data_IF_866696133023
#
_entry.id   IF_866696133023
#
_cell.length_a   1.000
_cell.length_b   1.000
_cell.length_c   1.000
_cell.angle_alpha   90.00
_cell.angle_beta   90.00
_cell.angle_gamma   90.00
#
_symmetry.space_group_name_H-M   'P 1'
#
loop_
_entity.id
_entity.type
_entity.pdbx_description
1 polymer ?
#
# COMPACT_ATOMS: atom_id res chain seq x y z
N UNK A 1 27.82 3.81 18.96
CA UNK A 1 28.43 2.82 18.97
C UNK A 1 27.19 1.81 18.19
N UNK A 2 27.36 1.60 16.76
CA UNK A 2 26.62 1.15 16.13
C UNK A 2 26.63 -0.83 16.10
N UNK A 3 27.15 -1.50 17.53
CA UNK A 3 27.69 -2.52 17.88
C UNK A 3 26.78 -3.80 17.45
N UNK A 4 25.14 -3.43 17.58
CA UNK A 4 24.14 -4.06 17.43
C UNK A 4 23.03 -3.50 16.48
N UNK A 5 22.72 -5.40 15.82
CA UNK A 5 21.47 -4.60 14.71
C UNK A 5 20.43 -3.72 14.98
N UNK A 6 19.94 -3.50 16.36
CA UNK A 6 19.17 -2.40 16.82
C UNK A 6 19.96 -0.91 16.72
N UNK A 7 21.05 -0.88 17.31
CA UNK A 7 21.96 0.41 17.20
C UNK A 7 21.96 1.07 15.78
N UNK A 8 21.68 0.13 14.77
CA UNK A 8 22.48 0.18 13.31
C UNK A 8 20.77 0.95 12.62
N UNK A 9 19.63 -0.17 13.03
CA UNK A 9 18.33 0.69 12.59
C UNK A 9 17.72 2.11 12.94
N UNK A 10 18.51 1.70 14.47
CA UNK A 10 18.57 3.39 15.27
C UNK A 10 19.15 4.63 14.43
N UNK A 11 20.42 3.96 14.37
CA UNK A 11 21.05 5.42 13.52
C UNK A 11 20.50 5.55 11.75
N UNK A 12 20.04 4.23 11.01
CA UNK A 12 19.78 4.31 9.70
C UNK A 12 18.15 4.92 9.86
N UNK A 13 17.66 4.77 10.70
CA UNK A 13 15.77 5.24 11.01
C UNK A 13 16.26 6.96 11.23
N UNK A 14 17.61 7.27 12.00
CA UNK A 14 17.73 8.60 12.21
C UNK A 14 18.51 9.58 11.21
N UNK A 15 19.63 9.08 10.35
CA UNK A 15 19.88 9.57 9.24
C UNK A 15 19.31 9.19 7.80
N UNK A 16 17.94 8.62 7.81
CA UNK A 16 17.25 8.17 6.32
C UNK A 16 16.04 8.40 6.57
N UNK A 17 15.23 9.04 7.84
CA UNK A 17 14.03 9.09 7.91
C UNK A 17 13.35 10.02 6.92
N UNK A 18 14.24 10.99 5.89
CA UNK A 18 13.59 11.30 5.08
C UNK A 18 13.91 11.05 3.26
N UNK A 19 14.44 9.59 3.25
CA UNK A 19 14.81 9.18 2.32
C UNK A 19 13.38 8.48 1.30
N UNK A 20 12.75 8.97 0.62
CA UNK A 20 12.22 8.91 -0.24
C UNK A 20 11.96 7.88 -1.75
N UNK A 21 13.50 7.58 -2.11
CA UNK A 21 14.15 6.58 -3.25
C UNK A 21 14.16 5.76 -2.69
N UNK A 22 13.59 4.86 -3.30
CA UNK A 22 14.08 2.94 -3.44
C UNK A 22 15.53 3.11 -3.74
N UNK A 23 15.44 1.77 -3.33
CA UNK A 23 17.01 1.30 -3.95
C UNK A 23 17.38 0.78 -5.03
N UNK A 24 18.39 1.24 -5.70
CA UNK A 24 18.67 1.90 -6.87
C UNK A 24 18.69 -0.09 -7.81
N UNK A 25 18.42 -1.12 -6.78
CA UNK A 25 18.85 -2.72 -7.61
C UNK A 25 17.04 -3.22 -7.90
N UNK A 26 16.27 -2.51 -7.74
CA UNK A 26 14.80 -2.77 -7.87
C UNK A 26 15.09 -3.53 -9.30
N UNK A 27 13.68 -4.56 -9.52
CA UNK A 27 13.43 -4.95 -10.60
C UNK A 27 12.82 -4.17 -11.36
N UNK A 28 12.94 -3.67 -12.40
CA UNK A 28 12.06 -3.01 -13.45
C UNK A 28 11.07 -4.19 -14.41
N UNK A 29 10.07 -3.67 -13.68
CA UNK A 29 8.70 -5.14 -14.41
C UNK A 29 8.06 -3.97 -16.14
N UNK A 30 7.63 -5.53 -16.43
CA UNK A 30 7.18 -4.83 -17.93
C UNK A 30 5.89 -3.62 -17.64
N UNK A 31 5.38 -2.69 -18.67
CA UNK A 31 3.95 -2.70 -18.24
C UNK A 31 3.01 -3.04 -17.93
N UNK A 32 3.01 -4.02 -19.16
CA UNK A 32 1.55 -5.09 -18.87
C UNK A 32 1.27 -6.27 -17.59
N UNK A 33 3.13 -5.89 -16.59
CA UNK A 33 2.51 -6.64 -15.62
C UNK A 33 2.21 -5.84 -14.36
N UNK A 34 2.74 -4.50 -14.56
CA UNK A 34 2.27 -3.49 -13.36
C UNK A 34 0.85 -3.07 -13.39
N UNK A 35 0.43 -2.97 -15.27
CA UNK A 35 -1.22 -2.80 -15.39
C UNK A 35 -2.49 -3.42 -14.85
N UNK A 36 -1.52 -4.89 -15.02
CA UNK A 36 -2.25 -6.50 -14.14
C UNK A 36 -2.33 -6.38 -12.77
N UNK A 37 -1.08 -5.90 -12.27
CA UNK A 37 -1.12 -6.12 -10.63
C UNK A 37 -1.94 -4.99 -10.18
N UNK A 38 -2.05 -3.47 -11.05
CA UNK A 38 -3.37 -2.59 -10.45
C UNK A 38 -4.64 -3.36 -10.60
N UNK A 39 -4.75 -3.67 -11.96
CA UNK A 39 -6.32 -4.66 -11.79
C UNK A 39 -6.59 -5.24 -10.50
N UNK A 40 -5.72 -6.32 -9.88
CA UNK A 40 -5.14 -6.80 -9.06
C UNK A 40 -5.61 -6.51 -7.79
N UNK A 41 -5.07 -5.90 -7.35
CA UNK A 41 -4.86 -4.67 -6.22
C UNK A 41 -6.50 -4.24 -6.60
N UNK A 42 -7.16 -3.16 -7.24
CA UNK A 42 -8.06 -2.79 -7.60
C UNK A 42 -9.67 -3.66 -6.98
N UNK A 43 -8.98 -4.86 -7.67
CA UNK A 43 -10.11 -5.72 -7.18
C UNK A 43 -10.38 -6.33 -5.75
N UNK A 44 -9.21 -6.66 -5.46
CA UNK A 44 -9.03 -6.78 -3.97
C UNK A 44 -9.02 -6.04 -3.08
N UNK A 45 -9.48 -4.19 -3.63
CA UNK A 45 -10.08 -3.17 -2.46
C UNK A 45 -11.56 -3.35 -2.69
N UNK A 46 -12.21 -3.98 -4.06
CA UNK A 46 -13.06 -4.12 -4.25
C UNK A 46 -14.35 -4.97 -3.22
N UNK A 47 -13.12 -6.23 -2.80
CA UNK A 47 -13.46 -7.91 -2.46
C UNK A 47 -14.25 -7.12 -1.09
N UNK A 48 -12.99 -5.92 -0.39
CA UNK A 48 -12.83 -5.81 1.07
C UNK A 48 -14.34 -4.75 1.34
N UNK A 49 -14.50 -3.45 0.41
CA UNK A 49 -15.35 -2.44 0.20
C UNK A 49 -16.20 -3.21 0.40
N UNK A 50 -16.85 -3.99 -0.74
CA UNK A 50 -18.28 -4.39 -0.91
C UNK A 50 -18.62 -5.38 -0.01
N UNK A 51 -17.84 -6.18 0.98
CA UNK A 51 -18.14 -6.84 1.68
C UNK A 51 -18.69 -6.05 3.58
N UNK A 52 -18.12 -5.12 3.70
CA UNK A 52 -17.83 -4.72 4.80
C UNK A 52 -18.79 -3.04 4.54
N UNK A 53 -19.29 -2.47 3.78
CA UNK A 53 -19.50 -0.83 3.66
C UNK A 53 -20.98 -0.54 5.03
N UNK A 54 -21.47 -1.89 5.35
CA UNK A 54 -22.10 -1.04 6.55
C UNK A 54 -21.68 -0.38 7.77
N UNK A 55 -20.28 -0.27 7.63
CA UNK A 55 -19.49 0.50 8.89
C UNK A 55 -18.80 1.89 8.35
N UNK A 56 -19.12 2.98 8.48
CA UNK A 56 -18.15 3.94 8.86
C UNK A 56 -17.26 3.69 9.58
N UNK A 57 -16.09 3.27 9.64
CA UNK A 57 -15.02 2.70 10.05
C UNK A 57 -13.50 2.49 9.08
N UNK A 58 -12.46 2.60 10.02
CA UNK A 58 -10.98 2.33 9.36
C UNK A 58 -11.37 0.86 9.13
N UNK A 59 -10.30 0.86 7.38
CA UNK A 59 -10.21 0.01 6.80
C UNK A 59 -9.32 -0.72 6.68
N UNK A 60 -8.48 -1.89 6.30
CA UNK A 60 -7.56 -2.12 6.58
C UNK A 60 -7.10 -3.26 5.44
N UNK A 61 -6.46 -3.25 4.47
CA UNK A 61 -6.45 -3.96 3.51
C UNK A 61 -5.28 -4.33 3.31
N UNK A 62 -4.93 -6.12 3.45
CA UNK A 62 -3.59 -6.49 3.25
C UNK A 62 -3.35 -7.78 2.36
N UNK A 63 -2.48 -7.57 1.61
CA UNK A 63 -2.19 -8.96 0.64
C UNK A 63 -0.73 -8.79 0.07
N UNK A 64 -0.31 -10.29 -0.22
CA UNK A 64 0.82 -10.28 -0.96
C UNK A 64 1.34 -9.54 -2.53
N UNK A 65 2.59 -8.88 -2.36
CA UNK A 65 2.94 -7.95 -3.27
C UNK A 65 4.43 -8.09 -2.91
N UNK A 66 5.07 -8.09 -4.26
CA UNK A 66 6.34 -7.56 -4.35
C UNK A 66 7.13 -6.42 -4.03
N UNK A 67 7.98 -6.52 -3.45
CA UNK A 67 8.91 -4.74 -3.59
C UNK A 67 8.93 -4.04 -5.19
N UNK A 68 9.04 -4.72 -5.77
CA UNK A 68 9.02 -4.57 -7.46
C UNK A 68 7.65 -3.86 -8.02
N UNK A 69 6.83 -4.44 -7.63
CA UNK A 69 5.47 -4.22 -7.73
C UNK A 69 4.94 -3.44 -7.09
N UNK A 70 5.28 -2.71 -5.82
CA UNK A 70 4.81 -1.80 -5.16
C UNK A 70 5.61 -0.64 -5.19
N UNK A 71 6.68 -0.44 -6.02
CA UNK A 71 7.63 0.36 -6.55
C UNK A 71 6.87 1.04 -7.97
N UNK A 72 6.44 -0.22 -8.63
CA UNK A 72 6.08 -0.08 -10.36
C UNK A 72 4.94 1.08 -9.90
N UNK A 73 3.74 0.86 -8.84
CA UNK A 73 2.77 1.38 -8.64
C UNK A 73 3.20 2.95 -8.00
N UNK A 74 3.59 2.81 -6.81
CA UNK A 74 3.77 3.92 -5.85
C UNK A 74 5.30 4.46 -5.65
N UNK A 75 6.01 4.37 -6.52
CA UNK A 75 7.58 5.04 -6.59
C UNK A 75 7.07 7.02 -6.62
N UNK A 76 6.51 7.06 -7.26
CA UNK A 76 6.11 8.20 -7.12
C UNK A 76 5.07 9.40 -6.71
N UNK A 77 4.85 8.18 -5.24
CA UNK A 77 4.77 8.85 -4.49
C UNK A 77 4.89 8.51 -2.34
N UNK A 78 6.47 8.41 -3.08
CA UNK A 78 6.87 7.59 -1.72
C UNK A 78 7.28 8.66 -0.88
N UNK A 79 6.89 8.05 0.67
CA UNK A 79 6.78 9.34 1.82
C UNK A 79 8.31 8.93 1.77
N UNK A 80 8.29 7.55 2.19
CA UNK A 80 9.72 7.44 3.05
C UNK A 80 9.95 5.89 2.81
N UNK A 81 11.82 5.50 3.04
CA UNK A 81 12.14 4.32 3.03
C UNK A 81 12.96 3.56 3.92
N UNK A 82 12.48 2.64 4.75
CA UNK A 82 13.42 2.12 5.76
C UNK A 82 14.57 0.79 5.51
N UNK A 83 15.69 0.99 4.61
CA UNK A 83 16.11 0.54 4.30
C UNK A 83 16.72 -0.94 4.79
N UNK A 84 16.83 -0.67 6.35
CA UNK A 84 17.54 -1.85 6.75
C UNK A 84 15.89 -2.69 7.52
N UNK A 85 14.93 -2.54 7.69
CA UNK A 85 14.32 -3.13 7.62
C UNK A 85 12.77 -3.52 6.47
N UNK A 86 13.55 -2.79 5.21
CA UNK A 86 12.97 -3.32 3.97
C UNK A 86 11.64 -2.81 3.62
N UNK A 87 10.86 -1.37 4.04
CA UNK A 87 10.14 -0.74 4.18
C UNK A 87 9.71 0.38 3.70
N UNK A 88 8.71 0.33 2.99
CA UNK A 88 8.37 1.60 2.21
C UNK A 88 6.81 2.10 2.53
N UNK A 89 6.94 3.50 2.75
CA UNK A 89 5.63 4.22 3.28
C UNK A 89 5.22 5.47 2.04
N UNK A 90 4.05 5.19 1.93
CA UNK A 90 3.40 6.21 1.29
C UNK A 90 2.05 6.87 2.37
N UNK A 91 1.92 8.51 2.32
CA UNK A 91 1.33 8.88 3.29
C UNK A 91 0.45 9.93 2.31
N UNK A 92 -0.94 9.76 2.07
CA UNK A 92 -1.65 10.68 1.54
C UNK A 92 -2.85 11.27 2.68
N UNK A 93 -2.97 12.76 2.34
CA UNK A 93 -3.82 13.40 2.75
C UNK A 93 -5.11 13.95 2.33
N UNK A 94 -6.15 14.13 3.26
CA UNK A 94 -7.34 15.00 2.51
C UNK A 94 -7.65 14.15 1.11
N UNK A 95 -8.20 15.86 0.40
CA UNK A 95 -7.89 15.20 -1.21
C UNK A 95 -7.19 13.87 -1.72
N UNK A 96 -5.85 14.44 -1.82
CA UNK A 96 -5.13 13.33 -2.39
C UNK A 96 -4.72 12.03 -2.24
N UNK A 97 -5.23 11.71 -1.03
CA UNK A 97 -6.27 10.07 -1.11
C UNK A 97 -7.25 9.47 -1.85
N UNK A 98 -7.90 10.64 -1.44
CA UNK A 98 -9.13 10.51 -2.94
C UNK A 98 -8.99 10.11 -4.43
N UNK A 99 -8.11 11.31 -4.65
CA UNK A 99 -7.76 11.42 -6.43
C UNK A 99 -6.58 10.13 -6.56
N UNK A 100 -6.00 9.60 -5.41
CA UNK A 100 -5.38 8.45 -5.78
C UNK A 100 -5.84 7.40 -5.56
N UNK A 101 -7.05 7.00 -4.77
CA UNK A 101 -7.83 5.96 -5.34
C UNK A 101 -9.06 5.78 -6.76
N UNK A 102 -8.68 7.46 -6.78
CA UNK A 102 -9.82 7.60 -7.98
C UNK A 102 -8.89 7.65 -9.16
N UNK A 103 -7.61 7.94 -9.51
CA UNK A 103 -6.37 7.48 -10.38
C UNK A 103 -6.23 6.13 -10.28
N UNK A 104 -6.26 4.81 -9.49
CA UNK A 104 -5.73 3.86 -9.60
C UNK A 104 -7.25 3.08 -9.78
N UNK A 105 -8.17 3.44 -9.57
CA UNK A 105 -9.53 2.76 -9.65
C UNK A 105 -9.73 2.88 -11.19
N UNK A 106 -9.78 4.51 -12.32
CA UNK A 106 -9.90 4.81 -13.24
C UNK A 106 -8.90 4.25 -14.02
N UNK A 107 -7.48 3.77 -14.31
CA UNK A 107 -6.88 2.99 -14.89
C UNK A 107 -7.41 1.61 -15.20
N UNK A 108 -8.00 0.93 -14.24
CA UNK A 108 -8.54 0.12 -14.36
C UNK A 108 -9.68 -0.59 -15.49
N UNK A 109 -10.27 0.63 -15.56
CA UNK A 109 -12.13 0.49 -16.02
C UNK A 109 -12.65 0.02 -16.69
N UNK A 110 -11.84 -0.43 -18.15
CA UNK A 110 -12.69 -0.73 -18.99
C UNK A 110 -13.08 -2.18 -18.99
N UNK A 111 -13.56 -2.60 -17.98
CA UNK A 111 -14.48 -4.09 -17.89
C UNK A 111 -15.25 -4.28 -16.37
N UNK A 112 -15.59 -3.11 -15.65
CA UNK A 112 -16.11 -3.55 -14.17
C UNK A 112 -17.57 -2.09 -14.52
N UNK A 113 -18.65 -2.27 -13.52
CA UNK A 113 -19.58 -1.27 -13.34
C UNK A 113 -18.93 -0.56 -12.02
N UNK A 114 -18.56 0.34 -12.23
CA UNK A 114 -18.28 0.82 -10.96
C UNK A 114 -19.26 1.93 -10.66
N UNK A 115 -20.57 1.77 -10.51
CA UNK A 115 -21.57 2.88 -10.39
C UNK A 115 -21.85 3.30 -8.52
N UNK A 116 -21.23 2.24 -8.02
CA UNK A 116 -21.51 1.90 -6.45
C UNK A 116 -19.54 2.76 -5.63
N UNK A 117 -19.08 3.14 -6.32
CA UNK A 117 -17.89 4.15 -5.72
C UNK A 117 -17.94 5.25 -6.14
N UNK A 118 -18.15 5.85 -6.68
CA UNK A 118 -18.83 7.10 -7.14
C UNK A 118 -19.57 8.04 -5.53
N UNK A 119 -19.55 6.80 -4.66
CA UNK A 119 -19.81 7.20 -3.60
C UNK A 119 -19.26 7.22 -1.91
N UNK A 120 -17.99 7.00 -1.75
CA UNK A 120 -17.15 6.68 -1.17
C UNK A 120 -16.23 7.74 -0.60
N UNK A 121 -16.88 8.62 0.29
CA UNK A 121 -15.94 9.77 0.86
C UNK A 121 -14.74 8.92 2.01
N UNK A 122 -13.64 9.64 1.55
CA UNK A 122 -12.80 9.38 2.66
C UNK A 122 -12.84 10.16 3.57
N UNK A 123 -12.93 9.88 4.90
CA UNK A 123 -12.79 10.95 5.73
C UNK A 123 -11.81 11.40 6.11
N UNK A 124 -10.97 12.52 6.00
CA UNK A 124 -9.67 12.97 6.24
C UNK A 124 -9.27 12.82 8.10
N UNK A 125 -8.59 11.91 8.43
CA UNK A 125 -7.12 12.72 8.09
C UNK A 125 -6.00 12.05 7.33
N UNK A 126 -6.09 10.97 6.51
CA UNK A 126 -4.99 10.32 6.26
C UNK A 126 -5.08 8.90 5.45
N UNK A 127 -4.74 8.03 4.31
CA UNK A 127 -4.64 7.28 4.07
C UNK A 127 -3.09 6.56 3.61
N UNK A 128 -2.70 5.43 4.22
CA UNK A 128 -1.10 5.23 4.13
C UNK A 128 -1.22 3.87 3.62
N UNK A 129 -0.44 3.66 3.27
CA UNK A 129 0.40 2.38 1.75
C UNK A 129 1.60 2.05 2.51
N UNK A 130 1.86 1.01 2.83
CA UNK A 130 2.60 0.41 2.97
C UNK A 130 3.24 -0.43 2.97
N UNK A 131 4.65 -0.96 1.96
CA UNK A 131 5.28 -1.98 2.00
C UNK A 131 5.95 -2.62 3.14
N UNK A 132 6.18 -3.67 3.09
CA UNK A 132 6.86 -4.68 4.31
C UNK A 132 7.05 -6.06 4.03
N UNK A 133 8.33 -6.59 5.06
CA UNK A 133 8.26 -8.56 4.56
C UNK A 133 7.80 -8.83 5.69
N UNK A 134 7.32 -10.04 5.89
CA UNK A 134 6.31 -10.53 7.01
C UNK A 134 6.87 -11.85 7.09
N UNK A 135 7.41 -12.67 8.12
CA UNK A 135 7.82 -13.90 8.08
C UNK A 135 6.66 -14.60 8.23
N UNK A 136 6.55 -15.60 7.38
CA UNK A 136 5.61 -17.00 7.65
C UNK A 136 6.17 -18.23 7.89
N UNK A 137 5.86 -18.39 9.24
CA UNK A 137 6.50 -20.26 9.52
C UNK A 137 5.85 -21.18 9.01
N UNK A 138 5.98 -22.07 8.19
CA UNK A 138 4.52 -23.22 8.06
C UNK A 138 5.01 -24.57 9.40
N UNK A 139 3.86 -25.55 8.92
CA UNK A 139 3.87 -25.80 10.14
C UNK A 139 4.83 -26.92 10.88
N UNK A 140 6.13 -26.88 9.48
CA UNK A 140 7.09 -27.65 9.94
C UNK A 140 8.35 -26.87 10.27
N UNK A 141 7.94 -25.45 10.95
CA UNK A 141 8.90 -24.78 11.37
C UNK A 141 9.67 -23.80 10.28
N UNK A 142 9.75 -24.15 9.09
CA UNK A 142 10.37 -23.55 8.08
C UNK A 142 10.05 -22.37 8.23
N UNK A 143 10.73 -21.31 8.11
CA UNK A 143 10.66 -19.76 7.53
C UNK A 143 10.39 -19.18 6.70
N UNK A 144 9.41 -18.63 5.69
CA UNK A 144 10.04 -17.89 4.46
C UNK A 144 9.64 -16.10 5.02
N UNK A 145 9.99 -15.68 3.92
CA UNK A 145 9.77 -14.14 4.23
C UNK A 145 8.98 -13.58 2.82
N UNK A 146 7.70 -13.13 2.81
CA UNK A 146 7.26 -13.01 1.48
C UNK A 146 6.62 -11.46 1.92
N UNK A 147 6.49 -10.42 0.73
CA UNK A 147 6.19 -8.96 0.77
C UNK A 147 5.27 -8.87 0.94
N UNK A 148 4.42 -8.10 1.68
CA UNK A 148 3.05 -7.56 2.26
C UNK A 148 2.81 -5.92 1.57
N UNK A 149 1.62 -5.70 0.94
CA UNK A 149 1.46 -4.21 0.62
C UNK A 149 0.04 -4.33 2.05
N UNK A 150 -0.03 -3.54 2.90
CA UNK A 150 -1.20 -2.74 3.31
C UNK A 150 -1.70 -1.13 3.15
N UNK A 151 -2.99 -1.51 3.07
CA UNK A 151 -3.23 0.20 3.07
C UNK A 151 -4.42 0.32 4.21
N UNK A 152 -4.32 1.40 4.71
CA UNK A 152 -5.44 1.71 5.66
C UNK A 152 -5.98 2.94 5.12
N UNK A 153 -7.61 3.23 5.64
CA UNK A 153 -7.67 5.19 5.37
C UNK A 153 -9.10 4.34 6.05
N UNK A 154 -10.08 5.42 6.00
CA UNK A 154 -11.38 5.82 6.71
C UNK A 154 -12.31 6.14 6.10
N UNK A 155 -13.76 5.41 6.24
CA UNK A 155 -14.67 6.09 5.31
C UNK A 155 -15.73 6.52 6.04
N UNK A 156 -16.28 7.90 5.27
CA UNK A 156 -17.62 7.97 5.75
C UNK A 156 -18.83 7.79 5.09
N UNK A 157 -19.90 7.67 5.69
CA UNK A 157 -20.86 7.44 4.87
C UNK A 157 -21.44 8.85 5.33
N UNK A 158 -21.23 9.50 4.52
CA UNK A 158 -21.85 10.94 4.53
C UNK A 158 -22.84 10.95 3.09
N UNK A 159 -23.58 10.95 3.16
CA UNK A 159 -24.88 10.87 2.31
C UNK A 159 -25.30 9.91 1.24
N UNK A 160 -26.27 8.85 1.35
CA UNK A 160 -27.21 8.06 0.56
C UNK A 160 -28.37 7.99 1.49
N UNK A 161 -29.22 8.46 1.57
CA UNK A 161 -30.96 8.59 1.73
C UNK A 161 -31.85 9.18 1.03
#
# INVERSE_FOLDING_TARGET
HYKTFQGLIRHENSAYYSYNQPPANIISLPLQHVEQFKQILVNEIHKRLSLHYTKSDKQLIKFPCTDSEFVAVFESQLSSFLPAKRVYWCVFKGCEAESILENLLDQSLESYNISNFKSIKIVPPEMTVEWFQESIKDSKGHQTLGGQLRIRFCLDQEYYF
#
